data_IF_829663236543
#
_entry.id   IF_829663236543
#
_cell.length_a   1.000
_cell.length_b   1.000
_cell.length_c   1.000
_cell.angle_alpha   90.00
_cell.angle_beta   90.00
_cell.angle_gamma   90.00
#
_symmetry.space_group_name_H-M   'P 1'
#
loop_
_entity.id
_entity.type
_entity.pdbx_description
1 polymer ?
#
# COMPACT_ATOMS: atom_id res chain seq x y z
N UNK A 1 -52.05 51.64 68.48
CA UNK A 1 -50.62 51.81 68.00
C UNK A 1 -50.90 50.56 67.98
N UNK A 2 -50.83 49.92 66.55
CA UNK A 2 -50.92 48.93 66.12
C UNK A 2 -50.07 48.46 64.82
N UNK A 3 -48.80 47.13 65.66
CA UNK A 3 -48.21 46.98 64.73
C UNK A 3 -47.94 45.95 63.43
N UNK A 4 -47.83 46.11 62.53
CA UNK A 4 -47.72 45.10 61.53
C UNK A 4 -46.62 44.10 61.25
N UNK A 5 -46.70 42.80 61.26
CA UNK A 5 -45.44 42.19 61.57
C UNK A 5 -45.80 41.52 59.77
N UNK A 6 -44.55 41.51 58.62
CA UNK A 6 -44.55 41.82 57.24
C UNK A 6 -43.69 40.12 57.61
N UNK A 7 -44.37 39.13 56.91
CA UNK A 7 -44.00 37.57 56.40
C UNK A 7 -43.00 37.96 55.04
N UNK A 8 -42.21 37.39 55.45
CA UNK A 8 -40.99 37.50 53.86
C UNK A 8 -41.37 35.86 53.82
N UNK A 9 -41.98 35.23 52.62
CA UNK A 9 -41.44 34.25 52.18
C UNK A 9 -40.20 33.67 51.11
N UNK A 10 -39.41 32.97 51.46
CA UNK A 10 -37.88 32.83 50.97
C UNK A 10 -38.46 31.84 50.06
N UNK A 11 -38.50 32.09 48.95
CA UNK A 11 -38.40 30.48 47.53
C UNK A 11 -37.18 30.17 47.40
N UNK A 12 -37.20 28.68 47.08
CA UNK A 12 -35.77 28.16 47.32
C UNK A 12 -36.07 27.26 46.30
N UNK A 13 -35.13 27.85 44.81
CA UNK A 13 -35.55 27.52 43.61
C UNK A 13 -34.31 26.30 43.58
N UNK A 14 -34.84 24.97 42.93
CA UNK A 14 -34.05 23.85 43.10
C UNK A 14 -33.63 23.54 41.53
N UNK A 15 -32.61 24.07 41.06
CA UNK A 15 -32.03 23.90 40.03
C UNK A 15 -31.95 22.38 39.73
N UNK A 16 -32.35 21.34 39.14
CA UNK A 16 -32.32 19.94 38.63
C UNK A 16 -31.37 20.01 37.37
N UNK A 17 -29.75 19.92 37.67
CA UNK A 17 -28.99 19.74 36.91
C UNK A 17 -29.09 18.44 35.98
N UNK A 18 -29.89 18.60 34.65
CA UNK A 18 -29.97 17.36 33.90
C UNK A 18 -28.15 17.20 33.17
N UNK A 19 -27.99 16.24 33.65
CA UNK A 19 -26.80 15.37 33.04
C UNK A 19 -27.00 14.58 31.89
N UNK A 20 -26.92 15.06 31.19
CA UNK A 20 -27.07 13.96 29.83
C UNK A 20 -25.38 13.53 29.58
N UNK A 21 -25.61 12.14 30.08
CA UNK A 21 -24.94 11.19 29.27
C UNK A 21 -25.16 11.19 27.90
N UNK A 22 -24.23 11.33 26.84
CA UNK A 22 -23.56 11.07 25.55
C UNK A 22 -23.60 9.79 25.59
N UNK A 23 -24.46 8.70 25.11
CA UNK A 23 -24.18 7.47 24.53
C UNK A 23 -23.13 7.75 23.77
N UNK A 24 -21.64 7.38 23.73
CA UNK A 24 -21.06 7.57 22.87
C UNK A 24 -20.86 6.13 21.97
N UNK A 25 -21.62 6.39 20.66
CA UNK A 25 -21.93 4.59 19.54
C UNK A 25 -20.31 4.22 19.60
N UNK A 26 -20.15 2.87 19.61
CA UNK A 26 -18.97 2.48 19.21
C UNK A 26 -18.61 2.29 18.16
N UNK A 27 -17.06 3.27 17.95
CA UNK A 27 -16.77 4.01 16.87
C UNK A 27 -16.42 2.34 16.14
N UNK A 28 -17.19 2.84 14.73
CA UNK A 28 -17.28 1.85 13.27
C UNK A 28 -15.09 1.97 13.28
N UNK A 29 -15.48 0.60 13.12
CA UNK A 29 -13.71 0.18 12.65
C UNK A 29 -13.51 1.49 11.52
N UNK A 30 -12.50 2.19 11.48
CA UNK A 30 -12.62 2.80 10.49
C UNK A 30 -12.23 1.99 8.99
N UNK A 31 -13.05 1.93 8.33
CA UNK A 31 -12.68 0.72 7.08
C UNK A 31 -11.57 0.99 6.54
N UNK A 32 -10.74 0.11 6.01
CA UNK A 32 -9.50 0.60 5.88
C UNK A 32 -9.84 0.96 4.17
N UNK A 33 -8.96 1.90 4.04
CA UNK A 33 -8.34 2.33 2.69
C UNK A 33 -7.37 1.50 2.03
N UNK A 34 -7.53 1.73 0.55
CA UNK A 34 -8.58 2.49 -0.67
C UNK A 34 -9.89 1.74 -0.97
N UNK A 35 -10.64 3.26 -0.78
CA UNK A 35 -11.97 3.45 -0.83
C UNK A 35 -12.64 2.27 -2.10
N UNK A 36 -13.85 1.73 -1.70
CA UNK A 36 -14.58 0.36 -2.23
C UNK A 36 -14.14 -1.01 -1.69
N UNK A 37 -14.69 -1.93 -1.98
CA UNK A 37 -15.23 -2.94 -1.75
C UNK A 37 -13.71 -4.23 -1.90
N UNK A 38 -12.55 -4.06 -2.58
CA UNK A 38 -11.67 -4.77 -3.08
C UNK A 38 -10.72 -3.77 -2.86
N UNK A 39 -9.50 -4.20 -2.15
CA UNK A 39 -7.91 -3.40 -1.59
C UNK A 39 -7.30 -3.79 -1.67
N UNK A 40 -7.00 -5.05 -2.70
CA UNK A 40 -5.44 -4.99 -2.97
C UNK A 40 -4.94 -4.45 -3.82
N UNK A 41 -3.32 -4.07 -4.06
CA UNK A 41 -3.38 -2.96 -5.03
C UNK A 41 -1.90 -3.80 -6.04
N UNK A 42 -2.33 -4.36 -7.19
CA UNK A 42 -0.77 -5.24 -7.60
C UNK A 42 -0.22 -3.48 -8.17
N UNK A 43 1.26 -4.16 -7.71
CA UNK A 43 2.06 -2.79 -8.09
C UNK A 43 3.42 -3.05 -9.04
N UNK A 44 2.79 -2.26 -10.41
CA UNK A 44 3.52 -3.12 -11.61
C UNK A 44 4.86 -2.41 -11.92
N UNK A 45 5.84 -2.49 -11.08
CA UNK A 45 7.23 -2.48 -11.12
C UNK A 45 7.21 -1.68 -12.59
N UNK A 46 8.02 -0.68 -12.82
CA UNK A 46 8.46 -0.33 -14.34
C UNK A 46 7.77 -1.14 -15.83
N UNK A 47 6.47 -1.92 -15.87
CA UNK A 47 5.60 -1.88 -16.30
C UNK A 47 5.44 -0.78 -17.53
N UNK A 48 5.35 -0.78 -18.70
CA UNK A 48 5.39 -0.28 -19.72
C UNK A 48 3.33 -0.16 -19.91
N UNK A 49 2.83 0.60 -19.92
CA UNK A 49 1.49 1.30 -20.00
C UNK A 49 0.61 -0.10 -20.85
N UNK A 50 1.23 -0.36 -22.21
CA UNK A 50 0.45 -1.18 -22.86
C UNK A 50 0.58 -2.83 -22.13
N UNK A 51 1.58 -3.44 -21.52
CA UNK A 51 1.80 -4.35 -21.01
C UNK A 51 0.82 -4.28 -19.62
N UNK A 52 0.80 -3.21 -19.02
CA UNK A 52 -0.13 -2.95 -17.84
C UNK A 52 -1.36 -2.94 -17.90
N UNK A 53 -2.06 -2.70 -19.63
CA UNK A 53 -3.72 -2.18 -20.01
C UNK A 53 -3.91 -4.18 -20.62
N UNK A 54 -2.74 -4.97 -20.93
CA UNK A 54 -3.19 -6.14 -20.95
C UNK A 54 -3.31 -7.38 -19.81
N UNK A 55 -2.75 -6.59 -18.93
CA UNK A 55 -2.55 -7.59 -17.53
C UNK A 55 -3.75 -7.25 -17.11
N UNK A 56 -4.40 -5.83 -16.57
CA UNK A 56 -5.65 -5.57 -16.25
C UNK A 56 -6.86 -6.43 -16.94
N UNK A 57 -6.92 -6.81 -18.06
CA UNK A 57 -8.02 -7.75 -18.60
C UNK A 57 -7.38 -9.48 -18.08
N UNK A 58 -6.39 -9.43 -18.65
CA UNK A 58 -6.14 -10.76 -18.47
C UNK A 58 -5.90 -11.64 -17.44
N UNK A 59 -5.29 -10.89 -16.52
CA UNK A 59 -5.03 -11.24 -14.76
C UNK A 59 -5.63 -10.40 -14.13
N UNK A 60 -5.51 -9.42 -13.61
CA UNK A 60 -5.98 -8.17 -12.59
C UNK A 60 -7.17 -7.79 -12.30
N UNK A 61 -8.48 -7.95 -13.04
CA UNK A 61 -9.42 -7.56 -13.08
C UNK A 61 -10.08 -9.59 -13.00
N UNK A 62 -10.15 -10.78 -13.74
CA UNK A 62 -10.48 -11.86 -13.08
C UNK A 62 -9.73 -12.36 -12.03
N UNK A 63 -8.70 -11.53 -11.39
CA UNK A 63 -8.39 -12.17 -10.05
C UNK A 63 -8.79 -11.44 -9.12
N UNK A 64 -9.67 -10.33 -9.35
CA UNK A 64 -10.67 -9.54 -8.32
C UNK A 64 -9.29 -8.39 -7.37
N UNK A 65 -8.36 -8.00 -8.20
CA UNK A 65 -7.19 -7.03 -8.00
C UNK A 65 -8.33 -5.68 -8.05
N UNK A 66 -7.92 -4.73 -6.59
CA UNK A 66 -9.57 -3.50 -6.63
C UNK A 66 -8.30 -2.81 -7.12
N UNK A 67 -7.18 -2.68 -7.53
CA UNK A 67 -5.84 -1.75 -8.06
C UNK A 67 -5.10 -2.13 -8.93
N UNK A 68 -4.33 -1.48 -9.71
CA UNK A 68 -3.34 -1.61 -10.06
C UNK A 68 -2.34 0.14 -10.04
N UNK A 69 -1.54 -0.14 -9.07
CA UNK A 69 -0.34 1.04 -8.96
C UNK A 69 0.65 0.87 -10.45
N UNK A 70 0.95 2.37 -11.18
CA UNK A 70 2.17 2.28 -12.59
C UNK A 70 3.34 3.17 -11.28
N UNK A 71 4.25 2.92 -12.52
CA UNK A 71 5.26 3.74 -12.00
C UNK A 71 5.47 5.02 -12.66
N UNK A 72 6.08 6.14 -12.16
CA UNK A 72 5.83 7.28 -12.58
C UNK A 72 5.92 7.72 -13.81
N UNK A 73 4.75 8.32 -14.05
CA UNK A 73 4.50 8.54 -16.02
C UNK A 73 4.97 9.55 -16.54
N UNK A 74 5.68 10.83 -15.22
CA UNK A 74 6.79 12.07 -15.80
C UNK A 74 7.53 11.52 -16.85
N UNK A 75 7.88 13.01 -17.49
CA UNK A 75 8.80 12.58 -18.30
C UNK A 75 10.07 13.13 -17.68
N UNK A 76 11.17 11.85 -17.84
CA UNK A 76 12.09 11.97 -16.94
C UNK A 76 13.49 11.82 -17.49
N UNK A 77 14.90 11.85 -16.44
CA UNK A 77 16.14 12.11 -17.20
C UNK A 77 15.73 10.24 -18.23
N UNK A 78 17.05 10.62 -19.14
CA UNK A 78 17.38 9.34 -19.94
C UNK A 78 18.36 8.31 -19.48
N UNK A 79 18.14 7.05 -19.18
CA UNK A 79 19.05 6.19 -18.81
C UNK A 79 18.19 5.05 -18.80
N UNK A 80 18.91 3.81 -18.83
CA UNK A 80 18.58 2.36 -18.58
C UNK A 80 18.37 1.81 -17.32
N UNK A 81 18.82 2.50 -15.78
CA UNK A 81 18.52 2.32 -14.47
C UNK A 81 16.80 2.46 -14.41
N UNK A 82 16.13 1.83 -13.12
CA UNK A 82 15.20 1.59 -12.58
C UNK A 82 14.92 3.08 -12.43
N UNK A 83 15.98 3.87 -11.72
CA UNK A 83 15.62 4.64 -10.65
C UNK A 83 15.76 5.84 -11.31
N UNK A 84 16.08 5.97 -12.47
CA UNK A 84 15.70 7.54 -13.85
C UNK A 84 14.42 7.75 -14.16
N UNK A 85 13.26 6.81 -14.01
CA UNK A 85 12.02 6.71 -13.93
C UNK A 85 11.67 7.21 -12.64
N UNK A 86 12.52 8.08 -11.34
CA UNK A 86 12.40 8.69 -10.09
C UNK A 86 13.01 10.14 -10.85
N UNK A 87 13.58 10.30 -11.31
CA UNK A 87 14.23 11.72 -11.57
C UNK A 87 13.99 12.63 -12.33
N UNK A 88 12.15 13.09 -12.44
CA UNK A 88 11.75 14.15 -13.39
C UNK A 88 12.18 15.37 -14.16
N UNK A 89 11.60 15.54 -15.03
CA UNK A 89 12.29 16.44 -15.97
C UNK A 89 11.11 17.24 -16.11
N UNK A 90 10.32 16.99 -16.39
CA UNK A 90 9.16 17.98 -16.52
C UNK A 90 7.41 17.28 -15.91
N UNK A 91 6.44 17.63 -15.81
CA UNK A 91 5.17 16.85 -15.62
C UNK A 91 4.38 16.36 -16.98
N UNK A 92 4.86 16.39 -17.93
CA UNK A 92 4.72 16.04 -19.29
C UNK A 92 4.77 14.08 -19.01
N UNK A 93 3.35 13.99 -19.53
CA UNK A 93 2.94 12.24 -19.44
C UNK A 93 4.13 11.82 -20.75
N UNK A 94 5.59 11.86 -20.71
CA UNK A 94 6.57 11.19 -21.67
C UNK A 94 7.51 10.33 -21.49
N UNK A 95 7.38 9.91 -20.26
CA UNK A 95 8.43 9.09 -19.73
C UNK A 95 8.67 7.42 -20.78
N UNK A 96 9.81 6.82 -20.25
CA UNK A 96 10.05 5.15 -21.24
C UNK A 96 9.36 4.63 -21.09
N UNK A 97 8.17 4.58 -20.24
CA UNK A 97 6.94 3.39 -19.90
C UNK A 97 5.56 3.59 -20.83
N UNK A 98 5.81 4.42 -21.50
CA UNK A 98 4.78 5.53 -22.73
C UNK A 98 4.65 6.86 -22.32
N UNK A 99 3.48 6.83 -24.15
CA UNK A 99 3.21 8.70 -23.66
C UNK A 99 1.80 8.73 -23.18
N UNK A 100 1.48 9.94 -22.90
CA UNK A 100 0.39 10.35 -22.96
C UNK A 100 -0.94 9.30 -23.40
N UNK A 101 -1.02 9.33 -24.25
CA UNK A 101 -1.84 8.62 -25.36
C UNK A 101 -2.37 6.56 -25.01
N UNK A 102 -0.84 6.22 -24.65
CA UNK A 102 -0.76 4.77 -23.86
C UNK A 102 -1.12 5.22 -22.77
N UNK A 103 -0.66 5.72 -21.82
CA UNK A 103 -1.38 6.12 -20.35
C UNK A 103 -2.93 5.99 -20.21
N UNK A 104 -3.73 7.06 -21.20
CA UNK A 104 -4.84 6.80 -21.15
C UNK A 104 -5.91 5.64 -21.58
N UNK A 105 -5.02 5.12 -22.40
CA UNK A 105 -5.67 4.05 -23.04
C UNK A 105 -5.33 2.75 -21.93
N UNK A 106 -4.15 2.62 -20.84
CA UNK A 106 -4.32 2.21 -19.98
C UNK A 106 -5.18 1.74 -18.77
N UNK A 107 -5.54 3.46 -18.33
CA UNK A 107 -6.54 3.77 -17.34
C UNK A 107 -7.64 3.12 -17.59
N UNK A 108 -8.25 3.43 -19.38
CA UNK A 108 -9.83 2.93 -19.81
C UNK A 108 -9.55 1.56 -19.71
N UNK A 109 -8.76 0.99 -20.10
CA UNK A 109 -8.84 -0.36 -20.40
C UNK A 109 -8.70 -1.20 -19.03
N UNK A 110 -7.86 -0.87 -17.79
CA UNK A 110 -8.08 -1.31 -16.29
C UNK A 110 -9.30 -0.69 -15.75
N UNK A 111 -10.08 0.81 -15.89
CA UNK A 111 -11.42 0.45 -15.74
C UNK A 111 -12.44 -0.46 -16.04
N UNK A 112 -12.21 -0.49 -17.32
CA UNK A 112 -13.40 -2.01 -18.20
C UNK A 112 -13.02 -3.24 -17.40
N UNK A 113 -11.94 -3.38 -16.96
CA UNK A 113 -11.32 -4.52 -16.36
C UNK A 113 -11.99 -4.37 -14.34
N UNK A 114 -12.59 -3.33 -13.97
CA UNK A 114 -12.94 -3.14 -13.25
C UNK A 114 -11.69 -2.99 -12.12
N UNK A 115 -10.45 -2.75 -12.45
CA UNK A 115 -9.31 -2.05 -11.86
C UNK A 115 -9.22 -1.10 -11.87
N UNK A 116 -9.11 0.17 -10.58
CA UNK A 116 -8.65 1.45 -10.68
C UNK A 116 -7.22 1.36 -10.62
N UNK A 117 -6.27 3.12 -10.89
CA UNK A 117 -5.06 2.87 -11.50
C UNK A 117 -4.95 4.06 -10.47
N UNK A 118 -3.58 3.52 -9.57
CA UNK A 118 -2.92 4.42 -8.83
C UNK A 118 -1.63 4.78 -10.04
N UNK A 119 -1.35 6.10 -9.35
CA UNK A 119 -0.28 6.79 -10.11
C UNK A 119 0.81 6.73 -9.25
N UNK A 120 1.87 6.40 -9.43
CA UNK A 120 2.97 6.88 -8.51
C UNK A 120 3.91 8.03 -9.32
N UNK A 121 3.91 9.02 -7.84
CA UNK A 121 4.12 10.63 -8.12
C UNK A 121 5.47 10.95 -7.76
N UNK A 122 6.50 11.58 -8.33
CA UNK A 122 7.50 12.21 -7.59
C UNK A 122 7.18 13.65 -7.77
N UNK A 123 7.29 14.23 -6.42
CA UNK A 123 6.69 15.51 -6.27
C UNK A 123 7.74 16.19 -5.08
N UNK A 124 8.67 15.32 -4.38
CA UNK A 124 9.37 15.96 -3.54
C UNK A 124 10.92 16.58 -4.20
N UNK A 125 10.77 16.70 -5.54
CA UNK A 125 12.32 16.37 -6.11
C UNK A 125 12.11 16.65 -7.89
N UNK A 126 13.03 17.43 -8.37
CA UNK A 126 13.88 17.03 -9.47
C UNK A 126 14.78 16.53 -9.66
N UNK A 127 15.36 16.28 -10.99
CA UNK A 127 16.67 15.39 -11.23
C UNK A 127 17.89 16.32 -10.53
N UNK A 128 18.86 15.21 -10.83
CA UNK A 128 20.41 15.50 -10.64
C UNK A 128 21.01 15.86 -11.77
N UNK A 129 22.20 16.48 -11.80
CA UNK A 129 22.78 17.04 -13.09
C UNK A 129 21.96 17.77 -14.38
N UNK A 130 22.13 17.65 -15.80
CA UNK A 130 21.95 18.07 -16.80
C UNK A 130 21.35 17.46 -18.33
N UNK A 131 20.72 17.74 -19.06
CA UNK A 131 20.69 16.76 -19.87
C UNK A 131 19.28 17.43 -20.92
N UNK A 132 19.29 16.36 -21.94
CA UNK A 132 18.08 16.02 -22.37
C UNK A 132 16.87 15.03 -21.53
N UNK A 133 15.44 15.12 -21.28
CA UNK A 133 14.53 14.14 -21.01
C UNK A 133 13.79 13.02 -22.23
N UNK A 134 13.32 12.13 -21.60
CA UNK A 134 12.55 11.15 -22.26
C UNK A 134 11.73 11.75 -23.11
N UNK A 135 10.68 12.75 -22.70
CA UNK A 135 10.62 13.58 -23.46
C UNK A 135 10.33 14.82 -24.69
N UNK A 136 12.13 15.16 -24.69
CA UNK A 136 12.62 16.06 -25.17
C UNK A 136 12.80 17.18 -24.21
N UNK A 137 12.52 17.65 -23.53
CA UNK A 137 12.82 19.12 -22.33
C UNK A 137 14.02 18.84 -22.08
N UNK A 138 14.63 20.27 -22.12
CA UNK A 138 16.20 20.41 -21.55
C UNK A 138 16.08 21.01 -20.45
N UNK A 139 16.87 20.59 -19.65
CA UNK A 139 16.90 20.77 -18.09
C UNK A 139 18.75 20.87 -17.67
N UNK A 140 18.83 21.63 -16.71
CA UNK A 140 20.06 21.62 -15.63
C UNK A 140 19.48 21.28 -14.24
N UNK A 141 19.98 20.91 -13.31
CA UNK A 141 20.09 21.01 -11.60
C UNK A 141 18.95 21.19 -10.91
N UNK A 142 18.62 22.87 -11.30
CA UNK A 142 17.60 24.08 -11.19
C UNK A 142 17.22 24.74 -11.77
N UNK A 143 17.05 24.55 -13.01
CA UNK A 143 16.45 24.84 -13.85
C UNK A 143 15.71 24.03 -15.15
N UNK A 144 14.47 23.88 -14.76
CA UNK A 144 13.19 23.13 -15.89
C UNK A 144 12.83 24.31 -16.39
N UNK A 145 12.66 24.71 -17.88
CA UNK A 145 12.51 25.70 -18.13
C UNK A 145 10.75 25.62 -18.56
N UNK A 146 9.70 26.63 -17.91
CA UNK A 146 8.88 26.75 -18.45
C UNK A 146 8.27 26.40 -17.56
N UNK A 147 8.75 25.45 -16.49
CA UNK A 147 8.00 24.72 -14.98
C UNK A 147 8.69 25.31 -13.90
N UNK A 148 9.94 24.93 -13.60
CA UNK A 148 10.85 25.89 -12.66
C UNK A 148 11.86 26.25 -12.79
N UNK A 149 12.38 27.32 -11.79
CA UNK A 149 13.78 27.85 -11.72
C UNK A 149 14.83 27.69 -10.62
N UNK A 150 15.57 28.00 -10.48
CA UNK A 150 16.59 27.90 -9.41
C UNK A 150 15.92 29.16 -8.22
N UNK A 151 14.59 29.45 -8.04
CA UNK A 151 13.69 30.22 -6.86
C UNK A 151 13.14 28.82 -6.35
N UNK A 152 12.55 27.94 -7.21
CA UNK A 152 11.78 27.12 -6.63
C UNK A 152 12.08 25.91 -5.65
N UNK A 153 13.51 25.99 -5.66
CA UNK A 153 13.96 24.95 -4.86
C UNK A 153 14.56 25.35 -3.42
N UNK A 154 14.66 24.39 -2.74
CA UNK A 154 15.21 24.75 -1.33
C UNK A 154 16.61 24.58 -1.42
N UNK A 155 17.46 26.48 -0.36
CA UNK A 155 18.00 26.90 0.05
C UNK A 155 19.22 26.02 0.50
N UNK A 156 19.06 24.47 0.90
CA UNK A 156 20.13 23.51 1.20
C UNK A 156 20.48 22.91 0.06
N UNK A 157 21.26 23.01 -0.82
CA UNK A 157 21.70 21.88 -1.85
C UNK A 157 22.84 20.90 -1.58
N UNK A 158 22.78 20.62 -0.23
CA UNK A 158 23.80 19.30 0.53
C UNK A 158 22.99 18.38 1.07
N UNK A 159 23.62 16.91 0.58
CA UNK A 159 22.36 15.75 0.80
C UNK A 159 22.09 15.88 2.46
N UNK A 160 20.70 14.97 2.62
CA UNK A 160 20.40 14.47 3.99
C UNK A 160 21.75 14.15 4.47
N UNK A 161 21.83 14.37 5.65
CA UNK A 161 22.86 13.34 6.44
C UNK A 161 22.39 13.30 7.88
N UNK A 162 21.58 13.99 8.35
CA UNK A 162 20.55 13.93 10.20
C UNK A 162 19.55 13.86 10.08
N UNK A 163 18.61 12.35 9.98
CA UNK A 163 17.49 12.14 9.88
C UNK A 163 16.68 12.34 11.49
N UNK A 164 17.47 12.55 12.64
CA UNK A 164 17.59 13.18 13.63
C UNK A 164 16.84 14.92 13.93
N UNK A 165 17.26 15.36 12.72
CA UNK A 165 17.19 16.58 12.40
C UNK A 165 15.89 17.18 11.00
N UNK A 166 14.76 17.38 11.61
CA UNK A 166 13.66 17.77 10.47
C UNK A 166 13.82 18.72 9.68
N UNK A 167 14.32 19.58 9.75
CA UNK A 167 15.04 20.76 8.84
C UNK A 167 15.72 20.18 8.08
N UNK A 168 16.53 19.03 8.13
CA UNK A 168 17.73 18.87 7.60
C UNK A 168 17.16 17.59 6.57
N UNK A 169 16.13 16.69 6.92
CA UNK A 169 14.85 15.91 5.91
C UNK A 169 14.11 16.49 5.18
N UNK A 170 13.70 17.55 5.42
CA UNK A 170 12.81 18.25 4.70
C UNK A 170 13.11 19.78 3.50
N UNK A 171 14.32 19.63 3.97
CA UNK A 171 14.96 20.66 3.06
C UNK A 171 16.32 20.92 2.71
N UNK A 172 16.94 19.20 2.28
CA UNK A 172 17.91 19.22 1.58
C UNK A 172 18.00 17.78 1.05
N UNK A 173 19.08 17.97 0.09
CA UNK A 173 18.85 17.10 -1.27
C UNK A 173 18.63 15.18 -0.38
N UNK A 174 17.90 15.09 -1.01
CA UNK A 174 17.16 13.39 -0.83
C UNK A 174 18.55 12.73 -2.06
N UNK A 175 19.88 12.02 -1.61
CA UNK A 175 20.62 11.58 -2.86
C UNK A 175 21.57 12.57 -3.53
N UNK A 176 21.30 13.86 -3.34
CA UNK A 176 21.08 15.02 -4.27
C UNK A 176 20.78 15.57 -5.76
N UNK A 177 19.25 14.72 -5.39
CA UNK A 177 18.40 15.57 -6.23
C UNK A 177 17.85 16.75 -5.57
N UNK A 178 17.45 17.55 -7.08
CA UNK A 178 16.61 19.12 -6.68
C UNK A 178 15.68 19.15 -5.69
N UNK A 179 15.69 19.40 -4.66
CA UNK A 179 14.47 19.45 -3.63
C UNK A 179 13.99 20.77 -3.91
N UNK A 180 12.27 20.23 -3.75
CA UNK A 180 11.78 21.64 -4.46
C UNK A 180 10.80 22.17 -3.10
N UNK A 181 11.09 23.27 -3.06
CA UNK A 181 10.59 24.46 -2.40
C UNK A 181 9.09 24.13 -2.19
N UNK A 182 8.37 23.13 -1.34
CA UNK A 182 6.93 23.09 -1.37
C UNK A 182 6.27 23.87 -0.13
N UNK A 183 7.18 25.15 0.20
CA UNK A 183 6.41 26.00 1.04
C UNK A 183 6.31 27.14 -0.17
N UNK A 184 6.23 27.46 -1.01
CA UNK A 184 6.41 28.29 -2.30
C UNK A 184 4.75 27.79 -2.72
N UNK A 185 4.00 29.04 -2.95
CA UNK A 185 2.68 28.78 -3.16
C UNK A 185 2.76 28.15 -4.99
N UNK A 186 3.66 28.68 -5.56
CA UNK A 186 4.20 28.19 -6.61
C UNK A 186 4.34 26.57 -7.25
N UNK A 187 5.37 26.63 -6.41
CA UNK A 187 5.55 24.97 -6.25
C UNK A 187 4.24 23.98 -5.77
N UNK A 188 3.82 23.94 -5.07
CA UNK A 188 2.10 23.49 -4.57
C UNK A 188 1.22 23.67 -6.39
N UNK A 189 1.22 24.73 -6.66
CA UNK A 189 0.60 25.00 -7.43
C UNK A 189 0.84 24.18 -8.93
N UNK A 190 2.21 24.32 -9.18
CA UNK A 190 2.70 23.01 -9.87
C UNK A 190 2.40 21.99 -10.03
N UNK A 191 2.68 21.54 -8.94
CA UNK A 191 2.37 20.11 -8.63
C UNK A 191 1.08 19.79 -8.87
N UNK A 192 -0.03 20.25 -8.06
CA UNK A 192 -1.43 20.33 -7.91
C UNK A 192 -1.79 20.31 -9.66
N UNK A 193 -1.51 20.77 -10.54
CA UNK A 193 -1.81 20.86 -11.85
C UNK A 193 -1.73 19.75 -12.66
N UNK A 194 0.11 18.96 -12.12
CA UNK A 194 0.27 17.70 -12.73
C UNK A 194 -0.88 16.94 -12.25
N UNK A 195 -0.78 16.93 -10.79
CA UNK A 195 -2.08 15.53 -10.47
C UNK A 195 -3.06 15.43 -10.86
N UNK A 196 -3.62 17.26 -10.96
CA UNK A 196 -5.47 17.33 -11.78
C UNK A 196 -4.83 16.85 -13.15
N UNK A 197 -4.01 16.98 -13.57
CA UNK A 197 -3.58 16.48 -15.46
C UNK A 197 -4.29 14.57 -15.16
N UNK A 198 -3.53 14.36 -14.26
CA UNK A 198 -3.41 12.61 -14.31
C UNK A 198 -5.41 12.33 -13.60
N UNK A 199 -5.98 13.23 -12.93
CA UNK A 199 -7.00 13.08 -12.43
C UNK A 199 -7.99 13.21 -13.74
N UNK A 200 -7.61 13.91 -14.74
CA UNK A 200 -8.09 14.27 -15.89
C UNK A 200 -7.87 13.13 -16.77
N UNK A 201 -7.39 12.10 -16.89
CA UNK A 201 -7.16 11.54 -17.34
C UNK A 201 -7.83 9.54 -16.90
N UNK A 202 -8.54 9.83 -15.49
CA UNK A 202 -8.74 9.23 -15.14
C UNK A 202 -8.09 8.17 -13.70
N UNK A 203 -7.43 8.53 -13.78
CA UNK A 203 -6.54 8.04 -12.06
C UNK A 203 -7.44 8.31 -10.97
N UNK A 204 -7.26 7.26 -10.33
CA UNK A 204 -8.27 7.00 -8.75
C UNK A 204 -7.70 7.31 -7.72
N UNK A 205 -6.07 7.16 -7.88
CA UNK A 205 -5.33 7.49 -6.96
C UNK A 205 -3.80 7.74 -6.83
N UNK A 206 -3.00 8.17 -5.74
CA UNK A 206 -1.55 8.54 -5.85
C UNK A 206 -0.77 7.57 -4.97
N UNK A 207 0.41 7.34 -5.55
CA UNK A 207 0.85 6.84 -4.46
C UNK A 207 2.02 8.13 -4.07
N UNK A 208 2.62 8.72 -3.44
CA UNK A 208 3.76 9.64 -3.28
C UNK A 208 4.91 9.23 -2.61
N UNK A 209 5.40 9.28 -3.86
CA UNK A 209 7.36 9.23 -3.86
C UNK A 209 7.99 9.84 -2.79
N UNK A 210 8.62 9.61 -1.67
CA UNK A 210 9.54 10.41 -0.53
C UNK A 210 8.44 11.54 -0.25
N UNK A 211 7.54 10.75 -0.06
CA UNK A 211 6.76 11.82 0.92
C UNK A 211 7.04 12.24 2.64
N UNK A 212 8.03 11.50 3.08
CA UNK A 212 8.52 11.84 4.13
C UNK A 212 9.33 13.33 4.48
N UNK A 213 10.09 13.38 2.97
CA UNK A 213 11.12 14.73 2.87
C UNK A 213 10.19 15.81 2.32
N UNK A 214 8.73 15.93 2.72
CA UNK A 214 7.85 17.15 2.57
C UNK A 214 7.08 17.32 3.47
N UNK A 215 6.86 18.30 4.23
CA UNK A 215 6.44 18.66 5.11
C UNK A 215 4.71 18.31 5.15
N UNK A 216 4.34 17.32 6.01
CA UNK A 216 2.89 17.00 5.65
C UNK A 216 1.80 17.90 5.71
N UNK A 217 2.18 19.34 6.22
CA UNK A 217 1.02 20.17 5.54
C UNK A 217 1.52 20.71 4.11
N UNK A 218 2.19 20.64 3.87
CA UNK A 218 2.21 21.31 2.09
C UNK A 218 1.62 20.08 1.47
N UNK A 219 2.13 18.88 1.93
CA UNK A 219 1.14 18.01 0.93
C UNK A 219 -0.46 18.22 1.15
N UNK A 220 -0.95 18.36 2.13
CA UNK A 220 -2.19 18.67 2.68
C UNK A 220 -2.71 19.93 1.87
N UNK A 221 -1.98 20.83 1.85
CA UNK A 221 -2.38 21.97 0.74
C UNK A 221 -2.39 21.95 -0.64
N UNK A 222 -1.11 21.02 -1.62
CA UNK A 222 -1.39 20.87 -2.30
C UNK A 222 -2.72 19.58 -2.82
N UNK A 223 -3.18 18.72 -1.79
CA UNK A 223 -3.88 17.82 -1.82
C UNK A 223 -5.29 18.66 -2.08
N UNK A 224 -5.63 19.95 -1.36
CA UNK A 224 -6.72 20.77 -1.14
C UNK A 224 -6.63 21.62 -2.01
N UNK A 225 -6.00 21.54 -3.41
CA UNK A 225 -5.87 22.10 -4.99
C UNK A 225 -6.17 20.97 -5.84
N UNK A 226 -6.91 20.01 -5.42
CA UNK A 226 -6.97 18.97 -6.61
C UNK A 226 -8.45 18.66 -6.80
N UNK A 227 -8.68 19.02 -7.65
CA UNK A 227 -10.07 18.53 -8.55
C UNK A 227 -10.95 17.86 -7.80
N UNK A 228 -10.30 16.61 -7.17
CA UNK A 228 -11.17 15.76 -6.49
C UNK A 228 -9.71 15.59 -4.79
N UNK A 229 -10.56 16.38 -3.72
CA UNK A 229 -9.25 16.73 -2.69
C UNK A 229 -9.60 15.14 -1.83
N UNK A 230 -10.58 14.32 -2.10
CA UNK A 230 -10.65 13.22 -1.83
C UNK A 230 -9.98 11.59 -2.10
N UNK A 231 -9.37 11.92 -3.24
CA UNK A 231 -8.90 11.28 -4.01
C UNK A 231 -8.06 10.21 -3.24
N UNK A 232 -7.87 9.11 -3.80
CA UNK A 232 -7.24 8.22 -2.90
C UNK A 232 -5.72 8.60 -2.66
N UNK A 233 -4.90 8.71 -1.20
CA UNK A 233 -3.45 8.93 -1.56
C UNK A 233 -2.86 7.51 -0.53
N UNK A 234 -1.90 7.36 -0.83
CA UNK A 234 -0.58 6.37 -0.33
C UNK A 234 0.38 7.04 0.00
N UNK A 235 1.55 7.37 0.90
CA UNK A 235 2.34 8.06 1.33
C UNK A 235 3.59 6.94 1.61
N UNK A 236 4.75 7.29 1.08
CA UNK A 236 5.80 6.74 1.10
C UNK A 236 6.36 7.54 2.43
N UNK A 237 6.39 7.11 3.04
CA UNK A 237 7.34 7.74 4.71
C UNK A 237 7.59 6.76 5.95
N UNK A 238 9.08 6.39 5.15
CA UNK A 238 9.74 5.36 5.33
C UNK A 238 9.91 5.55 7.12
N UNK A 239 9.51 4.48 8.20
CA UNK A 239 10.05 4.52 9.76
C UNK A 239 11.47 4.64 9.76
N UNK A 240 11.87 5.15 11.18
CA UNK A 240 13.00 4.92 11.10
C UNK A 240 13.22 5.37 13.51
N UNK A 241 13.04 4.64 13.66
CA UNK A 241 13.68 4.73 15.59
C UNK A 241 13.88 6.34 15.51
N UNK A 242 13.90 6.95 16.65
CA UNK A 242 14.40 8.02 17.02
C UNK A 242 14.53 9.11 15.89
N UNK A 243 14.11 9.39 14.68
CA UNK A 243 14.21 9.95 13.65
C UNK A 243 12.89 11.33 13.99
N UNK A 244 13.12 12.15 13.61
CA UNK A 244 11.83 13.83 13.69
C UNK A 244 10.92 13.32 12.94
N UNK A 245 11.16 12.49 11.49
CA UNK A 245 10.30 12.70 10.77
C UNK A 245 9.29 11.30 10.86
N UNK A 246 8.02 11.22 11.68
CA UNK A 246 7.56 10.27 11.66
C UNK A 246 6.09 9.57 10.68
N UNK A 247 5.60 8.24 10.71
CA UNK A 247 4.75 7.81 9.64
C UNK A 247 3.29 8.70 10.00
N UNK A 248 3.24 8.84 11.20
CA UNK A 248 1.94 8.74 11.81
C UNK A 248 1.86 10.69 11.91
N UNK A 249 2.87 11.41 11.38
CA UNK A 249 2.31 13.21 10.80
C UNK A 249 1.43 13.08 9.51
N UNK A 250 1.66 12.15 8.88
CA UNK A 250 1.07 12.09 7.43
C UNK A 250 -0.34 11.89 7.27
N UNK A 251 -0.47 10.41 8.09
CA UNK A 251 -1.60 9.66 8.17
C UNK A 251 -3.50 10.83 8.24
N UNK A 252 -3.23 11.82 8.34
CA UNK A 252 -4.11 12.74 7.92
C UNK A 252 -4.27 13.26 6.57
N UNK A 253 -3.45 12.83 5.71
CA UNK A 253 -3.32 13.30 4.17
C UNK A 253 -3.57 11.64 3.73
N UNK A 254 -3.93 10.66 3.61
CA UNK A 254 -4.12 9.34 3.60
C UNK A 254 -3.56 8.44 4.20
N UNK A 255 -3.44 7.16 3.40
CA UNK A 255 -2.73 5.83 4.09
C UNK A 255 -1.44 6.63 3.83
N UNK A 256 -0.61 5.65 4.49
CA UNK A 256 0.98 5.66 5.05
C UNK A 256 1.63 4.39 5.07
N UNK A 257 2.78 3.82 3.89
CA UNK A 257 3.16 2.88 4.26
C UNK A 257 4.00 2.40 5.38
N UNK A 258 3.03 1.18 5.77
CA UNK A 258 3.51 0.67 7.04
C UNK A 258 5.33 -0.30 6.76
N UNK A 259 5.83 0.19 6.80
CA UNK A 259 7.49 -0.21 6.14
C UNK A 259 7.57 -1.55 7.29
N UNK A 260 7.36 -1.46 8.91
CA UNK A 260 8.00 -2.14 9.99
C UNK A 260 6.85 -3.53 9.55
N UNK A 261 5.82 -3.39 9.45
CA UNK A 261 5.11 -4.77 9.01
C UNK A 261 5.68 -5.44 7.60
N UNK A 262 6.23 -4.99 6.78
CA UNK A 262 7.72 -5.99 5.71
C UNK A 262 8.87 -6.72 6.53
N UNK A 263 8.93 -5.34 7.43
CA UNK A 263 10.41 -6.16 8.28
C UNK A 263 10.48 -7.19 9.56
N UNK A 264 9.42 -7.10 9.59
CA UNK A 264 9.02 -7.94 11.26
C UNK A 264 8.72 -9.44 10.64
N UNK A 265 7.60 -9.26 9.79
CA UNK A 265 7.28 -10.39 8.21
C UNK A 265 8.70 -11.12 8.14
N UNK A 266 9.86 -10.44 7.62
CA UNK A 266 11.03 -11.08 7.08
C UNK A 266 12.13 -11.60 8.72
N UNK A 267 11.83 -11.05 10.04
CA UNK A 267 12.43 -11.60 10.75
C UNK A 267 11.79 -12.79 11.61
N UNK A 268 10.33 -12.49 11.63
CA UNK A 268 9.30 -13.74 11.69
C UNK A 268 9.59 -14.62 10.78
N UNK A 269 9.60 -15.28 9.44
CA UNK A 269 9.55 -16.03 8.49
C UNK A 269 10.87 -16.49 8.92
N UNK A 270 12.12 -16.15 8.71
CA UNK A 270 13.29 -16.23 8.82
C UNK A 270 13.94 -17.17 9.92
N UNK A 271 13.34 -16.34 11.26
CA UNK A 271 14.20 -16.46 12.27
C UNK A 271 13.47 -16.50 13.71
N UNK A 272 12.18 -16.43 13.74
CA UNK A 272 10.94 -16.54 14.93
C UNK A 272 10.09 -17.57 13.99
N UNK A 273 8.92 -17.79 15.98
CA UNK A 273 7.69 -18.62 15.30
C UNK A 273 6.77 -18.04 14.64
N UNK A 274 6.05 -18.27 13.60
CA UNK A 274 5.09 -17.81 13.35
C UNK A 274 4.21 -17.75 14.09
N UNK A 275 3.54 -18.58 15.24
CA UNK A 275 3.30 -18.53 16.40
C UNK A 275 2.70 -16.62 16.69
N UNK A 276 4.10 -16.00 16.48
CA UNK A 276 4.31 -14.45 17.14
C UNK A 276 2.72 -13.90 16.45
N UNK A 277 2.70 -13.84 15.14
CA UNK A 277 1.61 -13.05 14.58
C UNK A 277 0.79 -13.28 14.95
N UNK A 278 0.03 -13.43 16.21
CA UNK A 278 -1.41 -13.95 16.58
C UNK A 278 -2.03 -12.45 16.69
N UNK A 279 -1.15 -11.52 16.90
CA UNK A 279 -2.04 -9.71 17.14
C UNK A 279 -1.52 -8.64 16.50
N UNK A 280 -0.40 -9.65 15.11
CA UNK A 280 0.27 -8.06 14.42
C UNK A 280 -0.24 -7.06 13.40
N UNK A 281 0.19 -6.01 13.27
CA UNK A 281 -0.22 -5.13 13.07
C UNK A 281 -0.24 -3.96 14.40
N UNK A 282 -1.43 -3.70 14.81
CA UNK A 282 -1.71 -2.67 15.85
C UNK A 282 -1.02 -3.35 17.31
N UNK A 283 -1.36 -4.29 17.67
CA UNK A 283 -1.11 -4.95 18.47
C UNK A 283 0.74 -5.18 18.79
N UNK A 284 1.31 -4.35 17.71
CA UNK A 284 3.26 -4.91 17.56
C UNK A 284 2.82 -3.08 17.64
N UNK A 285 2.23 -2.08 17.72
CA UNK A 285 2.76 -0.88 17.80
C UNK A 285 2.93 -0.08 16.47
N UNK A 286 1.97 -0.97 15.64
CA UNK A 286 2.21 -0.30 14.21
C UNK A 286 0.85 0.85 14.15
N UNK A 287 1.13 2.05 12.99
CA UNK A 287 -0.54 2.61 12.96
C UNK A 287 -1.41 2.14 12.67
N UNK A 288 -2.63 2.32 12.75
CA UNK A 288 -4.06 1.84 12.49
C UNK A 288 -4.38 1.43 11.20
N UNK A 289 -4.74 0.33 11.38
CA UNK A 289 -5.38 -0.38 9.98
C UNK A 289 -5.90 0.48 8.88
N UNK A 290 -6.65 1.07 9.32
CA UNK A 290 -7.63 1.96 8.72
C UNK A 290 -6.70 3.35 7.66
N UNK A 291 -5.42 3.15 7.99
CA UNK A 291 -4.26 4.35 7.20
C UNK A 291 -3.01 3.46 7.37
N UNK A 292 -3.07 2.43 7.04
CA UNK A 292 -1.79 1.29 6.68
C UNK A 292 -2.29 1.19 5.68
N UNK A 293 -0.52 1.02 4.97
CA UNK A 293 -0.25 0.54 3.51
C UNK A 293 0.61 -1.02 3.88
N UNK A 294 -0.01 -2.07 3.50
CA UNK A 294 1.19 -3.02 3.93
C UNK A 294 1.85 -3.86 2.55
N UNK A 295 3.04 -4.48 2.39
CA UNK A 295 3.55 -5.04 1.47
C UNK A 295 4.48 -6.11 2.02
N UNK A 296 4.62 -6.99 1.85
CA UNK A 296 6.15 -7.90 2.28
C UNK A 296 7.21 -7.70 1.14
N UNK A 297 7.26 -7.02 0.26
CA UNK A 297 8.31 -6.13 -0.35
C UNK A 297 7.43 -5.14 -1.26
N UNK A 298 8.45 -4.41 -1.81
CA UNK A 298 8.47 -3.17 -2.29
C UNK A 298 9.91 -3.19 -3.69
N UNK A 299 9.48 -2.38 -4.39
CA UNK A 299 10.77 -1.88 -5.46
C UNK A 299 12.18 -1.67 -4.62
N UNK A 300 12.59 -1.04 -3.78
CA UNK A 300 13.45 -0.69 -2.99
C UNK A 300 13.89 -1.64 -1.70
N UNK A 301 13.13 -2.13 -1.70
CA UNK A 301 13.01 -3.17 -0.19
C UNK A 301 13.62 -4.43 -0.69
N UNK A 302 13.40 -4.82 -2.12
CA UNK A 302 13.79 -6.25 -2.80
C UNK A 302 15.12 -5.80 -2.83
N UNK A 303 15.59 -4.57 -2.93
CA UNK A 303 17.08 -4.44 -3.89
C UNK A 303 17.80 -4.16 -2.61
N UNK A 304 17.33 -3.49 -2.16
CA UNK A 304 18.38 -2.85 -0.21
C UNK A 304 18.29 -4.22 0.75
N UNK A 305 17.92 -5.68 0.48
CA UNK A 305 17.90 -7.15 1.24
C UNK A 305 16.67 -6.75 2.86
N UNK A 306 16.24 -5.56 2.84
CA UNK A 306 15.24 -5.28 4.02
C UNK A 306 14.27 -6.43 4.32
N UNK A 307 13.86 -6.96 3.66
CA UNK A 307 12.51 -7.62 3.41
C UNK A 307 12.90 -9.37 2.89
N UNK A 308 11.65 -9.70 2.75
CA UNK A 308 11.56 -11.32 2.00
C UNK A 308 11.71 -10.50 0.99
N UNK A 309 11.76 -11.44 -0.52
CA UNK A 309 11.56 -11.16 -1.56
C UNK A 309 11.33 -12.45 -2.82
N UNK A 310 11.07 -12.19 -3.74
CA UNK A 310 11.20 -13.21 -4.71
C UNK A 310 12.20 -14.23 -4.62
N UNK A 311 12.90 -13.76 -4.45
CA UNK A 311 14.03 -14.76 -4.21
C UNK A 311 14.50 -16.15 -2.73
N UNK A 312 13.61 -15.72 -1.83
CA UNK A 312 13.58 -16.44 -0.68
C UNK A 312 11.83 -17.62 -0.39
N UNK A 313 11.45 -17.31 -1.84
CA UNK A 313 10.86 -19.12 -2.29
C UNK A 313 9.70 -18.82 -1.10
N UNK A 314 9.56 -19.65 -1.12
CA UNK A 314 8.10 -20.41 0.42
C UNK A 314 8.21 -19.36 1.29
N UNK A 315 9.19 -18.71 1.78
CA UNK A 315 8.99 -18.05 3.06
C UNK A 315 8.38 -16.70 2.59
N UNK A 316 9.17 -16.15 1.39
CA UNK A 316 8.30 -14.68 1.00
C UNK A 316 6.71 -15.62 0.20
N UNK A 317 6.08 -16.49 -0.18
CA UNK A 317 5.14 -16.59 -0.95
C UNK A 317 4.04 -16.89 0.48
N UNK A 318 4.69 -17.41 1.59
CA UNK A 318 3.34 -17.68 3.09
C UNK A 318 2.98 -16.23 3.58
N UNK A 319 4.41 -15.30 3.65
CA UNK A 319 4.33 -14.25 4.27
C UNK A 319 2.99 -13.50 3.35
N UNK A 320 3.21 -13.90 1.62
CA UNK A 320 2.35 -13.41 0.70
C UNK A 320 0.67 -13.63 1.14
N UNK A 321 0.71 -15.14 1.61
CA UNK A 321 -0.46 -16.10 2.10
C UNK A 321 -0.99 -14.76 3.23
N UNK A 322 -0.06 -15.07 4.37
CA UNK A 322 -0.42 -14.41 5.14
C UNK A 322 -0.84 -13.11 5.26
N UNK A 323 -0.61 -12.19 4.85
CA UNK A 323 -0.64 -10.91 4.80
C UNK A 323 -2.19 -10.25 3.52
N UNK A 324 -2.24 -11.37 2.89
CA UNK A 324 -3.77 -11.22 2.07
C UNK A 324 -4.37 -12.02 2.96
N UNK A 325 -4.52 -12.93 3.82
CA UNK A 325 -5.71 -13.67 4.87
C UNK A 325 -5.59 -12.84 6.26
N UNK A 326 -4.47 -12.02 6.52
CA UNK A 326 -4.68 -11.28 7.82
C UNK A 326 -5.16 -9.78 7.75
N UNK A 327 -6.36 -9.08 8.52
CA UNK A 327 -7.34 -8.17 8.23
C UNK A 327 -6.65 -6.96 8.82
N UNK A 328 -4.74 -6.82 8.73
CA UNK A 328 -4.47 -5.79 9.21
C UNK A 328 -3.95 -4.99 7.61
N UNK A 329 -4.05 -3.38 7.37
CA UNK A 329 -3.10 -2.70 6.34
C UNK A 329 -4.43 -3.05 5.18
N UNK A 330 -4.20 -2.49 4.38
CA UNK A 330 -4.15 -2.75 2.77
C UNK A 330 -2.66 -3.09 1.58
N UNK A 331 -3.02 -4.75 1.59
CA UNK A 331 -1.93 -5.04 0.74
C UNK A 331 -0.94 -4.03 -0.92
N UNK A 332 -0.21 -4.47 -0.66
CA UNK A 332 0.24 -3.92 -1.72
C UNK A 332 0.87 -5.03 -2.55
N UNK A 333 0.91 -5.63 -3.60
CA UNK A 333 1.69 -6.84 -4.46
C UNK A 333 2.54 -6.05 -5.15
N UNK A 334 3.81 -6.32 -5.22
CA UNK A 334 4.96 -6.13 -5.34
C UNK A 334 5.83 -7.02 -6.86
N UNK A 335 5.25 -6.76 -8.26
CA UNK A 335 5.58 -7.43 -9.65
C UNK A 335 6.60 -6.70 -10.35
N UNK A 336 7.47 -7.25 -9.91
CA UNK A 336 8.90 -6.72 -10.92
C UNK A 336 9.26 -8.04 -11.64
N UNK A 337 11.05 -7.80 -12.16
CA UNK A 337 11.59 -8.78 -12.51
C UNK A 337 12.78 -8.63 -11.97
N UNK A 338 13.62 -9.60 -12.24
CA UNK A 338 14.79 -10.63 -11.70
C UNK A 338 15.79 -9.68 -12.73
N UNK A 339 16.64 -9.28 -11.44
CA UNK A 339 17.68 -9.17 -11.03
C UNK A 339 19.04 -9.55 -10.52
N UNK A 340 20.40 -9.15 -11.22
CA UNK A 340 22.05 -9.45 -10.26
C UNK A 340 22.54 -8.15 -9.73
N UNK A 341 22.02 -7.05 -10.72
CA UNK A 341 22.83 -5.93 -10.74
C UNK A 341 21.45 -4.90 -10.13
N UNK A 342 21.94 -4.07 -8.68
CA UNK A 342 21.05 -3.32 -7.99
C UNK A 342 20.40 -2.34 -8.82
N UNK A 343 21.08 -1.97 -9.86
CA UNK A 343 20.16 -0.74 -11.07
C UNK A 343 19.78 -1.11 -11.52
N UNK A 344 19.87 -2.27 -12.06
CA UNK A 344 19.31 -2.92 -13.42
C UNK A 344 17.70 -2.41 -13.92
N UNK A 345 17.33 -1.61 -15.00
CA UNK A 345 15.98 -1.40 -15.30
C UNK A 345 15.38 -2.48 -15.93
N UNK A 346 14.31 -2.04 -16.78
CA UNK A 346 13.33 -3.38 -16.83
C UNK A 346 14.03 -3.98 -18.01
N UNK A 347 13.62 -5.55 -18.06
CA UNK A 347 13.76 -6.02 -19.37
C UNK A 347 12.69 -5.35 -20.48
N UNK A 348 13.36 -5.68 -21.72
CA UNK A 348 12.76 -4.70 -23.30
C UNK A 348 11.62 -3.48 -22.47
N UNK A 349 12.75 -2.23 -22.04
CA UNK A 349 11.94 -1.30 -21.81
C UNK A 349 10.76 -1.63 -21.37
N UNK A 350 10.25 -2.24 -20.28
CA UNK A 350 8.65 -2.51 -19.58
C UNK A 350 8.28 -3.03 -20.37
N UNK A 351 8.14 -3.59 -21.42
CA UNK A 351 7.49 -4.25 -22.42
C UNK A 351 7.41 -5.78 -22.01
N UNK A 352 6.13 -6.51 -21.25
CA UNK A 352 5.76 -7.58 -20.90
C UNK A 352 4.95 -8.47 -22.02
N UNK A 353 5.73 -9.46 -22.61
CA UNK A 353 5.02 -10.29 -23.42
C UNK A 353 4.05 -11.46 -22.47
N UNK A 354 4.96 -11.86 -21.87
CA UNK A 354 4.24 -13.38 -20.93
C UNK A 354 5.44 -13.18 -19.68
N UNK A 355 4.46 -13.40 -18.57
CA UNK A 355 4.71 -13.43 -17.19
C UNK A 355 5.83 -14.82 -17.12
N UNK A 356 6.46 -15.30 -16.48
CA UNK A 356 8.29 -15.86 -16.39
C UNK A 356 9.29 -15.77 -17.08
N UNK A 357 8.89 -14.80 -18.52
CA UNK A 357 9.77 -14.76 -19.70
C UNK A 357 10.78 -13.55 -19.43
N UNK A 358 12.07 -13.88 -19.57
CA UNK A 358 12.81 -12.69 -19.84
C UNK A 358 12.95 -11.93 -18.79
N UNK A 359 13.25 -12.48 -17.78
CA UNK A 359 13.38 -12.04 -16.21
C UNK A 359 12.26 -11.50 -15.56
N UNK A 360 10.78 -11.67 -16.10
CA UNK A 360 9.78 -10.93 -15.22
C UNK A 360 9.07 -11.87 -14.64
N UNK A 361 8.49 -11.87 -13.30
CA UNK A 361 8.48 -12.88 -11.97
C UNK A 361 7.22 -12.64 -11.76
N UNK A 362 6.43 -11.15 -12.22
CA UNK A 362 4.92 -11.57 -11.80
C UNK A 362 4.21 -12.26 -10.99
N UNK A 363 4.39 -11.69 -9.86
CA UNK A 363 4.30 -12.52 -8.51
C UNK A 363 2.82 -12.01 -8.49
N UNK A 364 2.30 -11.06 -8.82
CA UNK A 364 0.67 -10.95 -8.63
C UNK A 364 0.00 -12.17 -9.41
N UNK A 365 0.62 -12.32 -10.12
CA UNK A 365 -0.03 -14.09 -11.35
C UNK A 365 0.42 -15.43 -10.04
N UNK A 366 1.60 -15.32 -9.53
CA UNK A 366 1.90 -16.59 -8.39
C UNK A 366 0.29 -17.51 -8.30
N UNK A 367 0.10 -18.44 -8.23
CA UNK A 367 -0.85 -19.21 -8.04
C UNK A 367 -1.16 -18.94 -6.90
N UNK A 368 -0.46 -19.36 -5.76
CA UNK A 368 -0.51 -19.16 -4.20
C UNK A 368 -1.07 -17.52 -4.05
N UNK A 369 -0.40 -16.43 -4.50
CA UNK A 369 -0.62 -15.18 -4.17
C UNK A 369 -2.01 -14.93 -5.06
N UNK A 370 -2.26 -15.19 -6.25
CA UNK A 370 -3.12 -14.61 -7.02
C UNK A 370 -4.66 -15.28 -6.36
N UNK A 371 -4.82 -16.93 -6.24
CA UNK A 371 -5.90 -17.01 -4.70
C UNK A 371 -6.44 -16.82 -4.11
N UNK A 372 -5.52 -15.65 -3.39
CA UNK A 372 -6.05 -15.01 -2.16
C UNK A 372 -6.16 -13.94 -2.46
N UNK A 373 -6.33 -13.09 -3.63
CA UNK A 373 -7.07 -12.26 -3.58
C UNK A 373 -8.35 -11.93 -3.52
N UNK A 374 -8.80 -12.99 -4.18
CA UNK A 374 -10.28 -13.70 -4.01
C UNK A 374 -10.68 -13.98 -2.83
N UNK A 375 -9.58 -14.54 -2.03
CA UNK A 375 -9.82 -15.10 -0.12
C UNK A 375 -10.07 -13.61 0.26
N UNK A 376 -8.88 -12.56 0.42
CA UNK A 376 -9.27 -11.39 0.67
C UNK A 376 -10.77 -10.59 0.41
N UNK A 377 -11.14 -10.50 -0.53
CA UNK A 377 -12.48 -9.84 -0.76
C UNK A 377 -13.26 -10.34 -0.31
N UNK A 378 -13.78 -11.83 -0.16
CA UNK A 378 -14.70 -12.90 0.60
C UNK A 378 -14.57 -11.93 1.80
N UNK A 379 -13.64 -12.02 2.72
CA UNK A 379 -13.29 -11.93 3.79
C UNK A 379 -13.17 -10.91 4.70
N UNK A 380 -13.05 -9.21 3.39
CA UNK A 380 -13.13 -8.21 3.33
C UNK A 380 -14.02 -7.65 5.00
N UNK A 381 -13.49 -7.58 5.81
CA UNK A 381 -14.29 -6.61 6.96
C UNK A 381 -14.81 -7.40 8.47
N UNK A 382 -14.24 -8.80 7.83
CA UNK A 382 -14.42 -9.95 8.97
C UNK A 382 -13.13 -10.00 10.02
N UNK A 383 -13.56 -10.42 11.43
CA UNK A 383 -12.50 -10.41 12.39
C UNK A 383 -11.65 -11.83 12.68
N UNK A 384 -10.61 -11.71 12.93
CA UNK A 384 -10.27 -12.77 12.94
C UNK A 384 -10.51 -14.23 13.84
N UNK A 385 -10.78 -15.28 13.92
CA UNK A 385 -11.94 -16.08 14.48
C UNK A 385 -11.36 -17.40 15.16
N UNK A 386 -11.31 -18.09 15.64
CA UNK A 386 -10.47 -19.79 15.61
C UNK A 386 -9.05 -19.73 15.42
N UNK A 387 -8.08 -18.35 15.79
CA UNK A 387 -6.76 -18.89 15.92
C UNK A 387 -6.42 -20.26 16.69
N UNK A 388 -5.36 -20.56 16.01
CA UNK A 388 -4.93 -21.99 16.72
C UNK A 388 -2.84 -21.74 16.31
N UNK A 389 -2.18 -22.13 16.89
CA UNK A 389 -0.61 -22.28 16.52
C UNK A 389 -0.12 -23.29 17.35
N UNK A 390 1.17 -23.79 17.04
CA UNK A 390 1.48 -25.32 17.55
C UNK A 390 2.90 -24.53 18.27
N UNK A 391 3.11 -22.78 18.80
CA UNK A 391 3.62 -22.45 19.24
C UNK A 391 4.60 -22.69 18.75
N UNK A 392 5.09 -22.88 17.52
CA UNK A 392 6.51 -22.73 16.38
C UNK A 392 5.65 -22.29 14.91
N UNK A 393 6.19 -22.86 14.02
CA UNK A 393 5.93 -22.52 12.66
C UNK A 393 4.39 -22.92 11.97
N UNK A 394 3.58 -23.12 12.71
CA UNK A 394 2.41 -23.78 12.18
C UNK A 394 1.44 -22.51 12.66
N UNK A 395 0.20 -22.53 11.85
CA UNK A 395 -0.89 -21.56 12.52
C UNK A 395 -2.16 -21.58 11.82
N UNK A 396 -2.72 -21.22 12.09
CA UNK A 396 -4.30 -21.59 11.63
C UNK A 396 -4.91 -20.00 11.80
N UNK A 397 -6.23 -19.37 11.71
CA UNK A 397 -7.24 -18.92 11.74
C UNK A 397 -8.49 -18.27 10.88
N UNK A 398 -9.51 -18.29 11.02
CA UNK A 398 -10.95 -18.03 10.49
C UNK A 398 -10.43 -16.79 10.14
N UNK A 399 -11.39 -16.00 9.46
CA UNK A 399 -11.73 -14.93 8.92
C UNK A 399 -13.65 -14.67 9.45
N UNK A 400 -14.18 -14.48 10.49
CA UNK A 400 -15.42 -14.30 10.75
C UNK A 400 -15.98 -16.00 10.12
N UNK A 401 -17.34 -15.79 9.44
CA UNK A 401 -18.19 -16.86 9.02
C UNK A 401 -17.42 -17.01 7.86
N UNK A 402 -16.46 -16.19 6.93
CA UNK A 402 -16.27 -16.39 5.53
C UNK A 402 -15.10 -16.79 5.38
N UNK A 403 -14.35 -17.11 5.87
CA UNK A 403 -12.94 -18.01 5.54
C UNK A 403 -12.12 -18.56 6.38
N UNK A 404 -11.59 -19.57 6.54
CA UNK A 404 -10.09 -20.01 7.21
C UNK A 404 -8.86 -20.05 6.11
N UNK A 405 -8.02 -20.09 6.86
CA UNK A 405 -6.59 -20.04 6.54
C UNK A 405 -5.28 -21.04 7.34
N UNK A 406 -5.00 -21.89 7.19
CA UNK A 406 -3.66 -22.17 7.98
C UNK A 406 -2.18 -22.32 7.04
N UNK A 407 -1.36 -21.89 7.93
CA UNK A 407 0.13 -22.57 6.77
C UNK A 407 0.96 -23.15 7.71
N UNK A 408 1.78 -24.19 7.44
CA UNK A 408 2.61 -24.61 7.72
C UNK A 408 3.89 -24.51 7.66
N UNK A 409 5.02 -23.51 8.22
CA UNK A 409 5.87 -23.42 7.96
C UNK A 409 7.19 -24.12 8.58
N UNK A 410 6.73 -25.62 9.02
CA UNK A 410 7.62 -26.39 9.38
C UNK A 410 8.17 -27.16 8.67
N UNK A 411 9.10 -28.08 8.68
CA UNK A 411 9.99 -28.73 7.90
C UNK A 411 9.66 -29.78 7.65
N UNK A 412 8.07 -30.10 8.10
CA UNK A 412 7.64 -31.87 8.43
C UNK A 412 6.34 -31.66 7.93
N UNK A 413 5.21 -31.89 7.42
CA UNK A 413 3.84 -32.46 7.38
C UNK A 413 3.06 -31.85 8.61
N UNK A 414 1.79 -31.81 8.60
CA UNK A 414 1.24 -31.37 9.67
C UNK A 414 -0.37 -31.80 9.21
N UNK A 415 -0.88 -32.91 9.91
CA UNK A 415 -2.44 -33.58 10.12
C UNK A 415 -2.66 -32.67 11.23
N UNK A 416 -3.92 -31.94 10.85
CA UNK A 416 -4.79 -31.84 12.20
C UNK A 416 -6.18 -31.36 11.73
N UNK A 417 -7.17 -31.81 13.06
CA UNK A 417 -8.53 -31.13 12.79
C UNK A 417 -8.32 -29.69 13.36
N UNK A 418 -9.30 -28.79 12.04
CA UNK A 418 -9.44 -27.39 12.48
C UNK A 418 -10.27 -27.02 12.83
N UNK A 419 -10.82 -26.06 13.75
CA UNK A 419 -12.03 -25.50 14.51
C UNK A 419 -12.42 -24.42 13.06
N UNK A 420 -13.65 -23.94 13.00
CA UNK A 420 -13.40 -23.05 11.57
C UNK A 420 -15.39 -22.16 12.37
N UNK A 421 -15.72 -20.79 11.92
CA UNK A 421 -16.82 -20.51 12.32
C UNK A 421 -17.23 -20.40 10.41
N UNK A 422 -16.85 -21.47 9.64
CA UNK A 422 -17.59 -21.54 8.49
C UNK A 422 -18.59 -22.33 8.34
N UNK A 423 -19.81 -22.21 7.63
CA UNK A 423 -21.25 -23.17 7.81
C UNK A 423 -20.56 -24.53 7.28
N UNK A 424 -21.14 -25.72 8.04
CA UNK A 424 -21.26 -26.99 6.99
C UNK A 424 -21.58 -27.06 5.78
N UNK A 425 -20.29 -27.23 4.65
CA UNK A 425 -20.56 -27.46 3.60
C UNK A 425 -18.79 -28.10 2.80
N UNK A 426 -18.69 -28.01 2.01
CA UNK A 426 -17.69 -28.50 0.40
C UNK A 426 -17.32 -26.74 0.15
N UNK A 427 -15.79 -26.84 0.09
CA UNK A 427 -15.04 -25.55 -0.09
C UNK A 427 -13.92 -25.93 -1.21
N UNK A 428 -13.77 -24.91 -1.76
CA UNK A 428 -12.70 -25.44 -2.50
C UNK A 428 -11.17 -24.67 -1.26
N UNK A 429 -10.39 -25.78 -1.49
CA UNK A 429 -8.91 -25.09 -1.51
C UNK A 429 -8.36 -24.03 -1.88
N UNK A 430 -8.60 -22.87 -1.66
CA UNK A 430 -7.85 -22.28 -3.29
C UNK A 430 -6.18 -22.05 -3.95
N UNK A 431 -5.73 -22.47 -2.65
CA UNK A 431 -3.83 -22.61 -2.39
C UNK A 431 -3.59 -24.17 -3.70
N UNK A 432 -4.68 -25.09 -3.96
CA UNK A 432 -4.26 -26.49 -4.63
C UNK A 432 -5.36 -26.81 -5.18
N UNK A 433 -6.59 -26.25 -5.16
CA UNK A 433 -7.84 -26.78 -6.01
C UNK A 433 -8.63 -28.30 -5.40
N UNK A 434 -8.40 -28.55 -4.17
CA UNK A 434 -8.55 -29.69 -3.52
C UNK A 434 -9.86 -29.31 -2.65
N UNK A 435 -10.71 -30.59 -2.80
CA UNK A 435 -11.81 -30.22 -1.82
C UNK A 435 -11.74 -30.21 -0.15
N UNK A 436 -12.66 -29.42 0.08
CA UNK A 436 -12.52 -29.81 1.88
C UNK A 436 -14.00 -29.49 2.44
N UNK A 437 -14.02 -30.36 2.81
CA UNK A 437 -15.48 -30.63 3.67
C UNK A 437 -15.32 -30.17 5.08
N UNK A 438 -16.33 -29.08 5.64
CA UNK A 438 -16.92 -29.09 6.92
C UNK A 438 -17.80 -29.04 7.42
N UNK A 439 -17.45 -30.24 8.21
CA UNK A 439 -18.55 -30.96 9.21
C UNK A 439 -19.75 -29.99 10.13
N UNK A 440 -21.08 -30.87 10.52
CA UNK A 440 -21.61 -30.25 11.25
C UNK A 440 -21.15 -29.36 12.27
N UNK A 441 -20.32 -29.94 12.74
CA UNK A 441 -19.85 -29.07 13.76
C UNK A 441 -18.64 -27.61 13.86
N UNK A 442 -18.53 -27.75 12.79
CA UNK A 442 -17.54 -26.61 12.34
C UNK A 442 -16.19 -26.79 12.22
N UNK A 443 -15.91 -28.52 12.07
CA UNK A 443 -14.86 -28.40 11.77
C UNK A 443 -14.22 -29.32 10.64
N UNK A 444 -13.15 -29.52 10.43
CA UNK A 444 -12.20 -30.20 9.35
C UNK A 444 -11.11 -30.76 9.14
N UNK A 445 -10.79 -31.59 8.89
CA UNK A 445 -9.24 -32.25 8.81
C UNK A 445 -8.36 -32.07 7.54
N UNK A 446 -7.01 -31.93 7.91
CA UNK A 446 -6.50 -31.48 6.45
C UNK A 446 -5.14 -31.83 6.88
N UNK A 447 -3.95 -32.12 5.85
CA UNK A 447 -2.89 -32.52 5.97
C UNK A 447 -2.14 -31.34 5.00
N UNK A 448 -1.21 -30.66 5.74
CA UNK A 448 -0.59 -29.81 4.86
C UNK A 448 0.84 -30.12 5.05
N UNK A 449 1.87 -30.30 3.88
CA UNK A 449 2.80 -30.68 3.57
C UNK A 449 3.62 -29.65 4.30
N UNK A 450 5.32 -29.39 4.10
CA UNK A 450 6.04 -28.53 4.39
C UNK A 450 5.92 -27.53 3.45
N UNK A 451 6.28 -26.26 4.15
CA UNK A 451 5.95 -25.15 3.28
C UNK A 451 4.79 -24.80 3.04
N UNK A 452 3.94 -25.45 3.34
CA UNK A 452 2.77 -25.21 2.14
C UNK A 452 1.48 -24.64 3.21
N UNK A 453 0.25 -24.19 2.55
CA UNK A 453 -0.69 -23.54 3.17
C UNK A 453 -1.96 -23.84 2.69
N UNK A 454 -3.05 -23.97 3.44
CA UNK A 454 -4.49 -24.07 3.05
C UNK A 454 -5.27 -22.51 3.03
N UNK A 455 -6.10 -22.28 2.03
CA UNK A 455 -7.06 -21.00 2.32
C UNK A 455 -8.37 -21.55 1.76
N UNK A 456 -9.49 -21.54 2.58
CA UNK A 456 -11.03 -21.72 2.06
C UNK A 456 -11.88 -20.65 2.16
N UNK A 457 -12.97 -19.87 1.29
CA UNK A 457 -13.85 -19.17 1.76
C UNK A 457 -14.93 -19.44 1.17
N UNK A 458 -15.61 -18.60 1.23
CA UNK A 458 -17.87 -18.85 1.12
C UNK A 458 -17.52 -18.51 0.11
N UNK A 459 -17.00 -17.92 -0.79
CA UNK A 459 -17.22 -17.19 -2.17
C UNK A 459 -16.58 -18.26 -3.35
N UNK A 460 -16.54 -19.69 -2.51
CA UNK A 460 -15.66 -20.85 -3.94
C UNK A 460 -16.15 -22.40 -2.97
N UNK A 461 -17.77 -22.13 -3.24
CA UNK A 461 -17.89 -23.90 -2.94
C UNK A 461 -17.79 -25.20 -3.59
N UNK A 462 -16.97 -24.93 -4.06
CA UNK A 462 -16.79 -26.01 -5.58
C UNK A 462 -15.02 -25.50 -6.47
N UNK A 463 -14.73 -26.98 -6.80
CA UNK A 463 -12.92 -26.60 -7.46
C UNK A 463 -13.18 -26.54 -9.07
#
# INVERSE_FOLDING_TARGET
>A
MISRWSVTATATATVLAATSAALMAPATPASASPPGTKDVTAVMFEWNFASVAKECTNTLGPAGYGYVQVSPPAEHIQGSQWWTSYQPVSYKIAGRLGDRTAFQNMVNTCHAAGVKVVADTVINHMSAGSGTGTGGSSYTKYNYPGLYSSFDFDDCTAQITNYADRTNVQNCELVGLADLDTGESYVRGAIAGYMNDLLSLGVDGFRIDAAKHIPAADLANIKSRLSNPSVYWKQEVIYGSGEAVQPTEYTGNGDVQEFRYAYDLKRVFNNENLAYLKNYGEGWGYMSSGVSGVFVDNHDTERNGSTLTYKDGANYTLASVFMLAYPYGAPDINSGYEFSDHDAGPPNGGTVNACWQNGWKCQHAWPEIKSMVAFRNATRGEPVTNWWDNGGDAIAFGRGGKGYVAINHESSSLTRTYQTSLAAGTYCNVQNNTSVTVNSSGQFTATLGSNTALAIHAGRTSC
#
